data_IF_060039637928
#
_entry.id   IF_060039637928
#
_cell.length_a   1.000
_cell.length_b   1.000
_cell.length_c   1.000
_cell.angle_alpha   90.00
_cell.angle_beta   90.00
_cell.angle_gamma   90.00
#
_symmetry.space_group_name_H-M   'P 1'
#
loop_
_entity.id
_entity.type
_entity.pdbx_description
1 polymer ?
#
# COMPACT_ATOMS: atom_id res chain seq x y z
N UNK A 1 -10.39 21.53 -32.73
CA UNK A 1 -11.08 20.77 -31.78
C UNK A 1 -9.84 20.02 -31.48
N UNK A 2 -8.82 20.55 -30.98
CA UNK A 2 -7.70 20.24 -29.69
C UNK A 2 -8.58 19.55 -28.76
N UNK A 3 -9.01 18.62 -28.89
CA UNK A 3 -9.27 17.29 -27.52
C UNK A 3 -8.33 16.95 -26.81
N UNK A 4 -7.55 17.65 -26.00
CA UNK A 4 -6.61 17.39 -25.03
C UNK A 4 -7.15 16.20 -24.38
N UNK A 5 -6.83 15.01 -24.75
CA UNK A 5 -7.08 13.97 -23.49
C UNK A 5 -6.39 14.27 -22.43
N UNK A 6 -7.41 14.42 -21.40
CA UNK A 6 -6.71 15.33 -19.82
C UNK A 6 -7.06 13.91 -19.40
N UNK A 7 -6.63 13.23 -18.06
CA UNK A 7 -7.07 12.31 -16.74
C UNK A 7 -8.27 12.70 -16.27
N UNK A 8 -9.34 12.08 -16.10
CA UNK A 8 -10.60 12.53 -15.42
C UNK A 8 -10.48 12.22 -13.78
N UNK A 9 -10.19 13.44 -13.37
CA UNK A 9 -10.19 13.53 -12.09
C UNK A 9 -11.33 13.16 -10.93
N UNK A 10 -11.02 11.43 -10.77
CA UNK A 10 -12.76 10.60 -10.15
C UNK A 10 -12.32 10.48 -8.97
N UNK A 11 -11.47 10.62 -8.12
CA UNK A 11 -11.05 10.18 -6.95
C UNK A 11 -10.74 11.29 -6.03
N UNK A 12 -11.38 11.47 -4.65
CA UNK A 12 -11.67 12.48 -3.49
C UNK A 12 -10.71 12.28 -2.78
N UNK A 13 -10.22 13.33 -2.52
CA UNK A 13 -9.14 13.63 -0.98
C UNK A 13 -8.97 11.84 0.29
N UNK A 14 -10.75 12.32 0.81
CA UNK A 14 -10.83 10.78 1.54
C UNK A 14 -10.58 9.32 1.14
N UNK A 15 -10.88 9.43 -0.48
CA UNK A 15 -10.53 8.06 -0.99
C UNK A 15 -9.22 7.67 -1.46
N UNK A 16 -8.64 8.80 -1.58
CA UNK A 16 -6.83 8.37 -1.50
C UNK A 16 -6.30 8.45 -0.08
N UNK A 17 -6.37 9.18 0.52
CA UNK A 17 -6.22 8.93 2.36
C UNK A 17 -6.22 7.38 2.39
N UNK A 18 -7.54 7.27 2.84
CA UNK A 18 -8.36 5.81 2.63
C UNK A 18 -7.15 4.45 1.81
N UNK A 19 -7.20 4.79 1.11
CA UNK A 19 -6.66 3.75 -0.20
C UNK A 19 -5.02 3.94 0.29
N UNK A 20 -4.47 4.74 0.75
CA UNK A 20 -3.18 5.22 0.83
C UNK A 20 -2.89 4.29 2.82
N UNK A 21 -3.61 4.52 3.40
CA UNK A 21 -3.86 3.73 4.43
C UNK A 21 -3.91 2.58 4.34
N UNK A 22 -4.62 1.94 3.66
CA UNK A 22 -4.81 0.31 3.72
C UNK A 22 -3.90 -0.27 3.31
N UNK A 23 -3.42 -0.36 2.34
CA UNK A 23 -2.33 -0.46 1.22
C UNK A 23 -0.78 -0.42 2.92
N UNK A 24 -0.81 0.52 3.26
CA UNK A 24 0.32 0.26 4.48
C UNK A 24 -0.23 0.07 5.84
N UNK A 25 -1.81 -0.12 5.83
CA UNK A 25 -1.72 -0.95 7.36
C UNK A 25 -1.59 -2.67 7.08
N UNK A 26 -2.78 -3.28 5.67
CA UNK A 26 -2.76 -4.02 5.03
C UNK A 26 -1.27 -5.05 5.20
N UNK A 27 -0.45 -4.69 4.27
CA UNK A 27 1.07 -4.85 4.15
C UNK A 27 1.70 -5.04 5.76
N UNK A 28 1.60 -3.90 6.27
CA UNK A 28 2.56 -3.33 7.45
C UNK A 28 2.42 -4.16 8.83
N UNK A 29 0.99 -4.12 8.85
CA UNK A 29 0.21 -4.45 9.85
C UNK A 29 -0.45 -5.89 9.75
N UNK A 30 -1.13 -6.56 9.13
CA UNK A 30 -1.76 -7.64 8.39
C UNK A 30 -0.57 -8.67 8.14
N UNK A 31 0.12 -8.41 6.89
CA UNK A 31 1.61 -9.31 6.90
C UNK A 31 2.54 -9.34 7.66
N UNK A 32 2.84 -8.68 8.12
CA UNK A 32 4.24 -8.30 8.76
C UNK A 32 4.44 -8.12 10.08
N UNK A 33 3.84 -8.19 10.67
CA UNK A 33 3.46 -7.59 12.32
C UNK A 33 3.74 -9.21 13.35
N UNK A 34 3.59 -10.09 12.81
CA UNK A 34 3.97 -11.29 13.13
C UNK A 34 5.38 -11.64 13.12
N UNK A 35 6.11 -11.56 11.66
CA UNK A 35 7.06 -11.60 11.88
C UNK A 35 8.32 -10.79 12.31
N UNK A 36 7.99 -9.70 12.36
CA UNK A 36 8.77 -8.41 12.85
C UNK A 36 8.80 -8.63 14.38
N UNK A 37 7.31 -9.32 15.16
CA UNK A 37 7.99 -9.78 16.32
C UNK A 37 8.96 -10.80 16.63
N UNK A 38 8.61 -11.86 15.56
CA UNK A 38 9.52 -13.13 15.80
C UNK A 38 10.76 -12.68 15.75
N UNK A 39 11.40 -11.63 15.30
CA UNK A 39 13.11 -11.18 14.97
C UNK A 39 12.75 -9.94 16.20
N UNK A 40 12.52 -8.92 16.38
CA UNK A 40 12.42 -8.12 17.07
C UNK A 40 12.09 -7.91 18.62
N UNK A 41 11.50 -9.50 18.67
CA UNK A 41 10.59 -9.27 20.18
C UNK A 41 9.66 -8.54 20.70
N UNK A 42 10.34 -8.34 22.35
CA UNK A 42 9.64 -7.15 22.69
C UNK A 42 10.48 -5.47 22.65
N UNK A 43 11.41 -5.59 20.98
CA UNK A 43 12.16 -4.10 20.57
C UNK A 43 10.93 -3.91 19.59
N UNK A 44 10.01 -5.15 19.11
CA UNK A 44 8.98 -4.53 17.74
C UNK A 44 8.35 -2.88 18.11
N UNK A 45 7.39 -2.68 18.95
CA UNK A 45 7.05 -1.06 19.11
C UNK A 45 7.92 -0.12 18.65
N UNK A 46 9.26 -0.24 19.06
CA UNK A 46 10.58 0.54 19.15
C UNK A 46 11.04 0.88 17.27
N UNK A 47 10.84 -0.80 16.72
CA UNK A 47 11.64 -0.92 15.59
C UNK A 47 10.70 -0.13 14.62
N UNK A 48 9.44 -0.57 14.71
CA UNK A 48 8.18 0.48 13.76
C UNK A 48 8.10 1.77 14.01
N UNK A 49 8.54 2.40 15.32
CA UNK A 49 8.27 4.03 15.74
C UNK A 49 9.67 4.51 14.96
N UNK A 50 10.57 3.92 14.86
CA UNK A 50 11.98 3.96 14.18
C UNK A 50 11.70 4.21 12.76
N UNK A 51 11.18 2.62 11.93
CA UNK A 51 10.63 3.10 11.22
C UNK A 51 9.40 4.47 10.32
N UNK A 52 8.75 4.36 11.47
CA UNK A 52 7.71 5.72 11.26
C UNK A 52 8.45 7.01 10.75
N UNK A 53 9.09 6.83 12.01
CA UNK A 53 10.17 9.14 11.71
C UNK A 53 10.63 8.76 10.24
N UNK A 54 11.61 7.58 9.77
CA UNK A 54 11.94 7.79 8.86
C UNK A 54 11.31 7.86 7.41
N UNK A 55 10.03 7.14 7.75
CA UNK A 55 9.04 7.13 6.56
C UNK A 55 8.36 8.65 7.06
N UNK A 56 8.28 9.12 8.02
CA UNK A 56 7.59 10.64 8.27
C UNK A 56 8.55 11.77 7.10
N UNK A 57 9.96 11.79 7.22
CA UNK A 57 10.76 12.25 6.72
C UNK A 57 10.57 12.52 5.04
N UNK A 58 9.94 11.20 4.77
CA UNK A 58 10.17 10.50 3.31
C UNK A 58 8.66 11.48 3.08
N UNK A 59 7.77 11.34 3.56
CA UNK A 59 6.36 11.19 3.30
C UNK A 59 6.08 13.28 3.29
N UNK A 60 7.36 13.77 3.92
CA UNK A 60 7.01 15.21 3.99
C UNK A 60 7.66 15.73 2.71
N UNK A 61 8.86 15.16 2.39
CA UNK A 61 9.58 15.79 0.99
C UNK A 61 8.47 15.10 -0.30
N UNK A 62 7.71 13.94 -0.11
CA UNK A 62 6.96 13.94 -1.28
C UNK A 62 5.66 14.73 -1.19
N UNK A 63 5.10 15.05 0.16
CA UNK A 63 4.51 16.44 0.41
C UNK A 63 4.76 17.86 -0.55
N UNK A 64 6.07 18.42 -0.67
CA UNK A 64 6.32 19.40 -1.34
C UNK A 64 6.20 19.29 -2.59
N UNK A 65 6.79 18.49 -3.20
CA UNK A 65 7.04 18.00 -4.71
C UNK A 65 5.64 18.16 -5.16
N UNK A 66 4.85 16.72 -4.55
CA UNK A 66 3.27 16.83 -5.27
C UNK A 66 2.77 18.06 -4.74
N UNK A 67 2.72 19.44 -4.17
CA UNK A 67 2.23 20.77 -3.95
C UNK A 67 2.98 21.36 -5.22
N UNK A 68 4.39 21.37 -5.38
CA UNK A 68 5.40 22.33 -6.45
C UNK A 68 4.76 21.37 -8.37
N UNK A 69 4.62 20.34 -7.83
CA UNK A 69 4.64 19.49 -9.44
C UNK A 69 3.28 18.60 -9.23
N UNK A 70 1.76 19.05 -9.04
CA UNK A 70 1.32 18.54 -9.22
C UNK A 70 0.54 17.70 -10.44
N UNK A 71 0.74 16.92 -11.04
CA UNK A 71 0.50 16.26 -12.36
C UNK A 71 1.14 14.77 -11.81
N UNK A 72 0.16 13.69 -12.71
CA UNK A 72 0.60 12.35 -12.66
C UNK A 72 1.22 11.57 -13.08
N UNK A 73 2.77 11.71 -12.34
CA UNK A 73 3.92 10.93 -12.98
C UNK A 73 5.04 10.74 -11.85
N UNK A 74 4.58 11.08 -10.42
CA UNK A 74 4.78 10.77 -9.34
C UNK A 74 6.55 10.95 -9.28
N UNK A 75 6.93 9.83 -8.66
CA UNK A 75 8.56 9.96 -8.43
C UNK A 75 10.25 10.28 -9.69
N UNK A 76 9.26 9.62 -11.01
CA UNK A 76 9.74 9.94 -12.25
C UNK A 76 9.96 11.20 -12.55
N UNK A 77 8.60 12.06 -12.31
CA UNK A 77 8.45 13.62 -12.65
C UNK A 77 9.40 14.22 -11.59
N UNK A 78 9.94 13.88 -10.43
CA UNK A 78 10.54 14.55 -9.54
C UNK A 78 11.74 14.90 -10.16
N UNK A 79 12.23 12.98 -10.12
CA UNK A 79 14.04 13.35 -10.86
C UNK A 79 14.04 14.00 -12.22
N UNK A 80 13.09 13.87 -13.21
CA UNK A 80 13.56 14.51 -14.44
C UNK A 80 13.08 16.35 -13.99
N UNK A 81 12.74 16.61 -12.88
CA UNK A 81 12.45 18.12 -13.02
C UNK A 81 13.85 18.29 -12.04
N UNK A 82 14.53 17.42 -11.27
CA UNK A 82 15.28 17.93 -10.29
C UNK A 82 16.64 17.73 -11.07
N UNK A 83 16.83 16.72 -11.64
CA UNK A 83 18.11 16.24 -12.22
C UNK A 83 18.27 16.88 -13.90
N UNK A 84 16.84 17.21 -14.23
CA UNK A 84 16.96 17.51 -16.16
C UNK A 84 17.52 16.37 -16.82
N UNK A 85 17.25 15.33 -16.39
CA UNK A 85 17.55 13.97 -17.39
C UNK A 85 16.50 12.77 -17.40
N UNK A 86 16.33 12.99 -18.64
CA UNK A 86 15.07 12.05 -19.49
C UNK A 86 15.46 10.68 -19.01
N UNK A 87 16.77 10.09 -19.33
CA UNK A 87 16.68 8.63 -18.36
C UNK A 87 17.11 8.44 -17.00
N UNK A 88 17.38 9.37 -16.10
CA UNK A 88 17.11 8.96 -14.63
C UNK A 88 15.97 8.91 -15.14
N UNK A 89 14.83 9.44 -15.23
CA UNK A 89 13.34 9.30 -14.72
C UNK A 89 13.06 8.49 -15.30
N UNK A 90 13.73 7.87 -16.53
CA UNK A 90 13.26 6.38 -16.99
C UNK A 90 12.93 5.58 -16.23
N UNK A 91 14.48 5.26 -15.66
CA UNK A 91 15.24 4.47 -15.13
C UNK A 91 14.68 4.06 -13.03
N UNK A 92 13.90 5.26 -13.10
CA UNK A 92 12.85 5.66 -11.92
C UNK A 92 11.81 5.55 -12.28
N UNK A 93 11.10 5.33 -13.34
CA UNK A 93 10.04 4.94 -13.27
C UNK A 93 10.03 3.51 -13.33
N UNK A 94 10.74 2.69 -14.24
CA UNK A 94 11.05 1.45 -14.41
C UNK A 94 11.43 0.73 -12.97
N UNK A 95 11.64 1.33 -11.86
CA UNK A 95 12.20 0.57 -10.63
C UNK A 95 11.11 1.11 -9.87
N UNK A 96 9.92 1.92 -9.88
CA UNK A 96 8.56 1.82 -9.62
C UNK A 96 7.71 1.01 -9.90
N UNK A 97 7.69 0.61 -10.75
CA UNK A 97 7.07 -0.28 -11.41
C UNK A 97 6.97 -1.56 -11.04
N UNK A 98 8.58 -1.65 -10.92
CA UNK A 98 8.98 -3.76 -10.33
C UNK A 98 8.90 -3.31 -8.85
N UNK A 99 8.71 -2.13 -8.20
CA UNK A 99 8.92 -2.39 -6.81
C UNK A 99 7.17 -2.89 -6.45
N UNK A 100 6.26 -2.08 -7.39
CA UNK A 100 5.37 -2.46 -7.44
C UNK A 100 4.61 -4.10 -7.98
N UNK A 101 5.54 -4.26 -8.38
CA UNK A 101 5.22 -5.54 -8.99
C UNK A 101 5.68 -6.60 -7.94
N UNK A 102 6.77 -6.40 -7.06
CA UNK A 102 7.25 -7.35 -5.54
C UNK A 102 6.60 -6.94 -4.52
N UNK A 103 5.73 -6.01 -4.55
CA UNK A 103 4.87 -5.25 -3.82
C UNK A 103 3.50 -6.62 -3.77
N UNK A 104 2.88 -6.04 -4.92
CA UNK A 104 1.68 -6.88 -4.76
C UNK A 104 1.96 -8.53 -4.92
N UNK A 105 3.40 -9.53 -5.75
CA UNK A 105 3.21 -10.27 -5.28
C UNK A 105 3.44 -11.23 -3.92
N UNK A 106 4.07 -10.22 -3.24
CA UNK A 106 4.46 -10.21 -1.36
C UNK A 106 3.37 -10.28 -0.77
N UNK A 107 1.84 -9.07 -1.10
CA UNK A 107 0.93 -8.97 -0.42
C UNK A 107 -0.01 -10.01 -1.01
N UNK A 108 0.03 -11.11 -2.24
CA UNK A 108 -0.49 -12.36 -2.85
C UNK A 108 -0.18 -13.50 -1.82
N UNK A 109 1.36 -13.50 -1.72
CA UNK A 109 1.84 -14.21 -0.57
C UNK A 109 1.10 -14.57 0.62
N UNK A 110 1.51 -13.38 1.57
CA UNK A 110 1.10 -13.17 2.67
C UNK A 110 -0.78 -13.42 2.81
N UNK A 111 -1.27 -12.86 1.95
CA UNK A 111 -3.03 -13.27 1.79
C UNK A 111 -2.89 -14.68 1.77
N UNK A 112 -2.35 -15.49 0.63
CA UNK A 112 -2.39 -17.10 0.65
C UNK A 112 -1.93 -18.01 1.85
N UNK A 113 -0.85 -17.24 2.33
CA UNK A 113 -0.19 -17.67 4.08
C UNK A 113 -1.51 -17.64 4.68
N UNK A 114 -2.15 -16.59 4.61
CA UNK A 114 -3.54 -16.61 5.78
C UNK A 114 -4.51 -17.81 5.05
N UNK A 115 -4.85 -17.43 3.70
CA UNK A 115 -5.96 -18.34 3.66
C UNK A 115 -5.57 -20.15 3.77
N UNK A 116 -4.21 -20.29 4.03
CA UNK A 116 -3.91 -21.97 3.95
C UNK A 116 -4.53 -22.32 5.39
N UNK A 117 -4.45 -21.50 6.23
CA UNK A 117 -5.39 -21.86 7.44
C UNK A 117 -6.55 -22.29 7.69
N UNK A 118 -7.48 -21.68 6.78
CA UNK A 118 -8.43 -22.06 6.78
C UNK A 118 -9.21 -22.94 5.53
N UNK A 119 -8.39 -22.73 4.51
CA UNK A 119 -8.74 -23.92 3.63
C UNK A 119 -7.19 -24.35 2.45
N UNK A 120 -7.35 -25.81 2.99
CA UNK A 120 -6.12 -26.44 2.39
C UNK A 120 -6.22 -26.90 0.56
N UNK A 121 -5.63 -25.48 -0.39
CA UNK A 121 -5.78 -26.03 -1.12
C UNK A 121 -4.32 -25.44 -1.79
N UNK A 122 -3.84 -26.09 -3.06
CA UNK A 122 -2.84 -25.94 -3.51
C UNK A 122 -2.28 -24.69 -3.45
N UNK A 123 -0.89 -24.19 -3.37
CA UNK A 123 -0.48 -22.77 -2.96
C UNK A 123 -0.53 -22.06 -4.68
N UNK A 124 0.15 -22.72 -5.67
CA UNK A 124 0.51 -22.29 -6.67
C UNK A 124 -0.96 -21.65 -7.22
N UNK A 125 -1.99 -22.92 -7.03
CA UNK A 125 -3.42 -22.55 -7.84
C UNK A 125 -4.02 -21.63 -6.79
N UNK A 126 -3.97 -20.98 -5.76
CA UNK A 126 -4.33 -20.14 -4.58
C UNK A 126 -4.36 -18.38 -4.93
N UNK A 127 -2.82 -18.57 -5.22
CA UNK A 127 -2.06 -17.34 -5.43
C UNK A 127 -2.59 -16.97 -7.04
N UNK A 128 -2.32 -17.74 -8.55
CA UNK A 128 -3.17 -17.89 -9.73
C UNK A 128 -4.66 -17.21 -9.45
N UNK A 129 -5.09 -17.61 -9.18
CA UNK A 129 -6.85 -16.96 -8.84
C UNK A 129 -7.08 -15.74 -8.08
N UNK A 130 -6.21 -15.40 -6.75
CA UNK A 130 -5.98 -14.76 -5.97
C UNK A 130 -5.61 -13.01 -6.92
N UNK A 131 -4.22 -13.53 -7.41
CA UNK A 131 -4.16 -12.65 -8.82
C UNK A 131 -4.77 -11.99 -9.69
N UNK A 132 -5.21 -13.56 -10.47
CA UNK A 132 -6.39 -12.93 -11.25
C UNK A 132 -7.59 -12.25 -11.23
N UNK A 133 -8.54 -12.29 -9.76
CA UNK A 133 -9.20 -11.90 -9.46
C UNK A 133 -8.77 -10.38 -8.96
N UNK A 134 -7.73 -9.87 -7.96
CA UNK A 134 -6.99 -8.68 -7.79
C UNK A 134 -6.91 -7.76 -9.50
N UNK A 135 -6.25 -8.41 -10.21
CA UNK A 135 -6.16 -7.71 -11.60
C UNK A 135 -7.54 -7.86 -12.45
N UNK A 136 -8.46 -8.47 -12.24
CA UNK A 136 -10.01 -7.99 -12.68
C UNK A 136 -10.20 -7.17 -12.06
N UNK A 137 -10.25 -7.23 -10.97
CA UNK A 137 -10.54 -5.42 -10.14
C UNK A 137 -10.43 -4.68 -9.78
N UNK A 138 -8.82 -4.50 -10.31
CA UNK A 138 -8.18 -3.73 -10.83
C UNK A 138 -8.21 -3.33 -12.02
N UNK A 139 -8.91 -4.02 -12.87
CA UNK A 139 -9.30 -3.36 -14.77
C UNK A 139 -10.26 -3.05 -14.85
N UNK A 140 -11.27 -3.41 -13.82
CA UNK A 140 -12.55 -2.48 -14.15
C UNK A 140 -12.67 -1.36 -14.06
N UNK A 141 -11.97 -0.56 -13.24
CA UNK A 141 -12.42 1.22 -13.23
C UNK A 141 -11.37 1.46 -12.02
N UNK A 142 -10.65 2.20 -11.82
CA UNK A 142 -9.97 2.81 -10.81
C UNK A 142 -10.98 3.60 -9.88
N UNK A 143 -12.28 4.15 -9.96
CA UNK A 143 -12.85 4.86 -9.24
C UNK A 143 -13.45 3.85 -8.01
N UNK A 144 -13.76 2.64 -9.28
CA UNK A 144 -14.62 1.42 -8.34
C UNK A 144 -13.46 0.84 -7.52
N UNK A 145 -12.53 0.70 -7.62
CA UNK A 145 -11.27 -0.53 -7.52
C UNK A 145 -11.12 0.74 -5.63
N UNK A 146 -11.08 1.68 -6.06
CA UNK A 146 -10.66 2.43 -5.06
C UNK A 146 -11.59 2.39 -3.75
N UNK A 147 -12.98 2.74 -4.64
CA UNK A 147 -13.65 2.55 -3.82
C UNK A 147 -13.99 1.41 -2.81
N UNK A 148 -13.99 0.24 -3.38
CA UNK A 148 -13.78 -1.03 -2.99
C UNK A 148 -12.49 -1.06 -1.75
N UNK A 149 -11.04 -0.74 -2.19
CA UNK A 149 -10.00 -0.28 -1.56
C UNK A 149 -10.99 0.22 -0.15
N UNK A 150 -10.88 1.35 -0.39
CA UNK A 150 -11.44 2.83 0.51
C UNK A 150 -12.77 1.97 1.84
N UNK A 151 -13.41 1.02 1.09
CA UNK A 151 -13.95 0.23 2.09
C UNK A 151 -13.34 -0.42 3.13
N UNK A 152 -13.24 -1.26 2.36
CA UNK A 152 -12.05 -2.44 2.95
C UNK A 152 -11.02 -1.69 4.37
N UNK A 153 -10.11 -0.65 4.02
CA UNK A 153 -9.42 0.08 4.99
C UNK A 153 -10.51 0.50 6.44
N UNK A 154 -11.45 1.00 5.86
CA UNK A 154 -12.36 1.18 6.85
C UNK A 154 -12.62 0.18 7.95
N UNK A 155 -12.82 -1.29 7.54
CA UNK A 155 -12.86 -2.05 8.20
C UNK A 155 -11.75 -2.52 8.76
N UNK A 156 -10.63 -2.88 8.16
CA UNK A 156 -8.94 -3.16 8.86
C UNK A 156 -8.92 -1.98 9.69
N UNK A 157 -9.01 -0.55 9.95
CA UNK A 157 -8.92 -0.11 11.01
C UNK A 157 -10.01 -0.28 12.05
N UNK A 158 -11.10 -0.70 12.18
CA UNK A 158 -11.84 -0.67 12.90
C UNK A 158 -12.17 -2.30 13.50
N UNK A 159 -10.92 -3.33 12.52
CA UNK A 159 -10.75 -4.63 13.19
C UNK A 159 -9.50 -4.69 14.21
N UNK A 160 -8.65 -3.15 13.78
CA UNK A 160 -7.62 -2.97 14.55
C UNK A 160 -8.01 -2.55 15.77
N UNK A 161 -8.73 -1.24 16.03
CA UNK A 161 -9.60 -0.64 16.99
C UNK A 161 -9.93 -1.77 17.94
N UNK A 162 -10.29 -3.08 17.53
CA UNK A 162 -11.38 -3.93 18.38
C UNK A 162 -10.15 -4.76 18.69
N UNK A 163 -9.12 -4.86 18.29
CA UNK A 163 -7.99 -5.69 19.14
C UNK A 163 -7.24 -4.67 20.03
N UNK A 164 -7.10 -3.74 19.95
CA UNK A 164 -6.74 -2.75 20.99
C UNK A 164 -7.64 -2.41 21.84
N UNK A 165 -8.71 -2.44 21.60
CA UNK A 165 -9.82 -2.47 22.95
C UNK A 165 -9.41 -3.77 23.90
N UNK A 166 -9.92 -5.25 23.20
CA UNK A 166 -9.95 -6.03 24.03
C UNK A 166 -8.52 -6.53 24.49
N UNK A 167 -7.37 -6.00 24.07
CA UNK A 167 -6.06 -6.59 24.51
C UNK A 167 -5.78 -5.52 25.67
N UNK A 168 -6.53 -4.35 25.61
CA UNK A 168 -5.97 -3.49 26.83
C UNK A 168 -6.45 -4.07 28.16
N UNK A 169 -7.47 -4.85 28.58
CA UNK A 169 -7.99 -5.87 29.59
C UNK A 169 -7.37 -6.95 29.71
N UNK A 170 -6.88 -7.41 29.04
CA UNK A 170 -5.87 -8.31 29.30
C UNK A 170 -4.19 -7.77 30.04
N UNK A 171 -4.09 -6.37 29.65
CA UNK A 171 -3.17 -5.84 30.38
C UNK A 171 -3.27 -5.39 31.59
N UNK A 172 -4.46 -5.16 32.07
CA UNK A 172 -5.23 -4.53 33.54
C UNK A 172 -5.11 -5.91 34.44
N UNK A 173 -4.99 -7.01 34.05
CA UNK A 173 -5.01 -7.96 34.93
C UNK A 173 -3.72 -8.66 35.27
#
# INVERSE_FOLDING_TARGET
>A
MNNQISLKRTLSLPMVVLYGLGTTIGAGIYALVGEIANVAGYYAPASFFIAALLAGFTAISFAELCGRYPRAAGAALYVKQGFSSERLSIIIGLLVITAGLVSAAALVNGFVGYLHQFIAVDRLIAIMIVTILLAGIASWGIAESVTIASIITVIEIGGLLLVVAVSRESLSS
#
